data_IF_969635770067
#
_entry.id   IF_969635770067
#
_cell.length_a   1.000
_cell.length_b   1.000
_cell.length_c   1.000
_cell.angle_alpha   90.00
_cell.angle_beta   90.00
_cell.angle_gamma   90.00
#
_symmetry.space_group_name_H-M   'P 1'
#
loop_
_entity.id
_entity.type
_entity.pdbx_description
1 polymer ?
#
# COMPACT_ATOMS: atom_id res chain seq x y z
N UNK A 1 1.70 -20.47 -14.80
CA UNK A 1 1.58 -19.95 -13.75
C UNK A 1 1.15 -18.55 -13.53
N UNK A 2 1.80 -17.38 -14.55
CA UNK A 2 1.42 -16.22 -14.56
C UNK A 2 0.18 -15.88 -15.15
N UNK A 3 -0.37 -16.93 -15.96
CA UNK A 3 -1.89 -16.91 -16.53
C UNK A 3 -2.97 -17.35 -15.79
N UNK A 4 -2.49 -17.75 -14.63
CA UNK A 4 -3.81 -18.41 -13.62
C UNK A 4 -4.02 -17.63 -12.78
N UNK A 5 -2.87 -16.57 -11.96
CA UNK A 5 -2.81 -15.56 -11.41
C UNK A 5 -3.71 -14.46 -12.03
N UNK A 6 -3.41 -14.33 -13.33
CA UNK A 6 -3.62 -13.05 -13.91
C UNK A 6 -5.49 -13.41 -14.37
N UNK A 7 -6.05 -14.33 -14.48
CA UNK A 7 -7.43 -14.72 -14.58
C UNK A 7 -7.78 -14.82 -12.95
N UNK A 8 -7.21 -14.99 -11.92
CA UNK A 8 -8.03 -14.91 -10.53
C UNK A 8 -8.03 -13.30 -10.72
N UNK A 9 -6.90 -12.53 -10.82
CA UNK A 9 -7.09 -11.25 -10.64
C UNK A 9 -7.84 -10.19 -11.11
N UNK A 10 -8.31 -10.67 -12.64
CA UNK A 10 -9.23 -10.14 -13.59
C UNK A 10 -10.25 -10.63 -13.27
N UNK A 11 -10.80 -11.59 -12.68
CA UNK A 11 -12.11 -12.04 -12.16
C UNK A 11 -12.60 -11.60 -10.72
N UNK A 12 -11.08 -11.45 -9.68
CA UNK A 12 -11.01 -11.11 -8.34
C UNK A 12 -11.55 -9.49 -8.00
N UNK A 13 -11.17 -8.36 -9.04
CA UNK A 13 -11.42 -7.08 -9.63
C UNK A 13 -12.62 -6.83 -10.28
N UNK A 14 -13.40 -7.63 -11.01
CA UNK A 14 -14.76 -7.71 -11.43
C UNK A 14 -15.22 -8.16 -10.31
N UNK A 15 -15.07 -8.88 -9.30
CA UNK A 15 -15.94 -9.22 -8.38
C UNK A 15 -15.97 -7.93 -7.41
N UNK A 16 -15.15 -7.94 -7.20
CA UNK A 16 -14.95 -6.36 -5.99
C UNK A 16 -15.12 -5.19 -6.17
N UNK A 17 -15.24 -4.75 -7.75
CA UNK A 17 -15.65 -3.88 -8.14
C UNK A 17 -17.88 -3.84 -8.24
N UNK A 18 -18.05 -4.90 -8.62
CA UNK A 18 -19.51 -4.89 -7.85
C UNK A 18 -20.26 -4.17 -6.99
N UNK A 19 -21.23 -3.15 -7.03
CA UNK A 19 -22.08 -2.64 -5.83
C UNK A 19 -22.34 -3.73 -4.83
N UNK A 20 -22.12 -3.35 -3.43
CA UNK A 20 -22.74 -4.13 -2.39
C UNK A 20 -22.11 -5.43 -2.11
N UNK A 21 -21.38 -5.73 -2.49
CA UNK A 21 -20.65 -7.02 -2.37
C UNK A 21 -20.40 -7.10 -0.77
N UNK A 22 -20.92 -8.12 -0.20
CA UNK A 22 -21.22 -8.91 1.33
C UNK A 22 -19.70 -9.53 1.43
N UNK A 23 -19.80 -10.48 0.90
CA UNK A 23 -18.73 -11.59 0.51
C UNK A 23 -17.96 -12.03 -0.49
N UNK A 24 -16.86 -12.36 -1.12
CA UNK A 24 -16.14 -13.27 -2.42
C UNK A 24 -16.59 -14.61 -2.13
N UNK A 25 -17.57 -15.05 -3.03
CA UNK A 25 -17.69 -16.36 -2.61
C UNK A 25 -16.71 -17.43 -3.80
N UNK A 26 -15.63 -18.26 -2.78
CA UNK A 26 -14.26 -18.82 -3.45
C UNK A 26 -15.07 -19.80 -4.39
N UNK A 27 -16.10 -20.19 -4.44
CA UNK A 27 -16.40 -21.48 -5.46
C UNK A 27 -16.38 -20.55 -6.70
N UNK A 28 -17.39 -19.32 -6.81
CA UNK A 28 -17.49 -18.80 -7.95
C UNK A 28 -16.49 -17.70 -8.29
N UNK A 29 -15.32 -17.56 -7.33
CA UNK A 29 -14.42 -16.94 -8.11
C UNK A 29 -13.34 -18.42 -8.96
N UNK A 30 -13.09 -19.79 -8.07
CA UNK A 30 -12.63 -20.45 -9.08
C UNK A 30 -13.09 -20.87 -10.23
N UNK A 31 -14.33 -21.04 -10.43
CA UNK A 31 -15.62 -21.24 -11.40
C UNK A 31 -15.02 -20.04 -12.66
N UNK A 32 -15.11 -18.69 -12.55
CA UNK A 32 -15.01 -17.56 -13.34
C UNK A 32 -13.20 -17.71 -13.65
N UNK A 33 -12.41 -18.00 -12.47
CA UNK A 33 -10.99 -18.24 -12.82
C UNK A 33 -10.70 -19.05 -13.86
N UNK A 34 -11.33 -19.97 -14.18
CA UNK A 34 -11.35 -21.78 -14.20
C UNK A 34 -10.02 -21.99 -13.40
N UNK A 35 -9.68 -22.48 -11.94
CA UNK A 35 -8.98 -22.84 -11.37
C UNK A 35 -9.77 -23.89 -10.46
N UNK A 36 -9.20 -24.81 -9.72
CA UNK A 36 -9.77 -25.69 -8.70
C UNK A 36 -9.56 -24.70 -7.27
N UNK A 37 -10.64 -25.36 -6.61
CA UNK A 37 -10.55 -24.75 -4.85
C UNK A 37 -9.71 -25.72 -4.47
N UNK A 38 -9.21 -26.57 -4.70
CA UNK A 38 -7.70 -27.80 -4.36
C UNK A 38 -6.74 -26.52 -4.68
N UNK A 39 -6.44 -25.81 -5.94
CA UNK A 39 -5.08 -25.11 -6.38
C UNK A 39 -5.78 -23.78 -5.65
N UNK A 40 -6.94 -23.17 -5.48
CA UNK A 40 -6.72 -22.19 -4.31
C UNK A 40 -6.14 -21.90 -3.39
N UNK A 41 -6.62 -22.92 -2.52
CA UNK A 41 -6.26 -23.41 -1.07
C UNK A 41 -4.59 -23.70 -0.97
N UNK A 42 -3.93 -24.40 -1.95
CA UNK A 42 -2.51 -24.66 -1.88
C UNK A 42 -2.08 -23.21 -2.23
N UNK A 43 -2.55 -22.33 -2.91
CA UNK A 43 -2.04 -21.07 -3.45
C UNK A 43 -2.08 -20.09 -2.16
N UNK A 44 -3.49 -20.04 -2.04
CA UNK A 44 -3.56 -18.57 -1.26
C UNK A 44 -4.42 -18.93 0.16
N UNK A 45 -4.54 -20.07 0.68
CA UNK A 45 -4.97 -20.64 1.82
C UNK A 45 -6.23 -20.15 2.07
N UNK A 46 -6.81 -18.56 2.06
CA UNK A 46 -7.89 -17.73 2.28
C UNK A 46 -8.09 -17.00 1.35
N UNK A 47 -9.55 -16.40 1.21
CA UNK A 47 -9.49 -14.97 0.70
C UNK A 47 -9.34 -13.94 0.60
N UNK A 48 -8.66 -13.72 2.29
CA UNK A 48 -7.69 -12.39 2.22
C UNK A 48 -6.75 -12.31 1.85
N UNK A 49 -5.45 -13.29 1.44
CA UNK A 49 -4.10 -13.34 1.22
C UNK A 49 -4.69 -13.51 -0.47
N UNK A 50 -5.45 -13.91 -0.78
CA UNK A 50 -5.58 -13.46 -2.44
C UNK A 50 -5.90 -12.15 -2.69
N UNK A 51 -7.16 -11.84 -2.32
CA UNK A 51 -7.44 -10.41 -2.16
C UNK A 51 -5.52 -9.44 -2.10
N UNK A 52 -5.42 -9.44 -1.24
CA UNK A 52 -3.64 -8.98 -0.79
C UNK A 52 -2.80 -9.44 -2.51
N UNK A 53 -2.39 -10.64 -2.67
CA UNK A 53 -1.92 -11.54 -3.59
C UNK A 53 -2.48 -10.07 -4.80
N UNK A 54 -4.10 -10.33 -5.40
CA UNK A 54 -3.98 -9.48 -6.63
C UNK A 54 -3.86 -8.36 -6.60
N UNK A 55 -4.25 -7.63 -5.44
CA UNK A 55 -3.74 -6.10 -5.07
C UNK A 55 -2.17 -5.93 -5.24
N UNK A 56 -1.66 -6.33 -4.43
CA UNK A 56 -0.10 -6.12 -5.00
C UNK A 56 0.38 -6.33 -6.25
N UNK A 57 -0.06 -7.24 -6.97
CA UNK A 57 0.18 -7.72 -8.80
C UNK A 57 -0.16 -6.45 -9.14
N UNK A 58 -1.47 -6.39 -9.36
CA UNK A 58 -1.79 -5.15 -9.60
C UNK A 58 -1.00 -3.87 -9.53
N UNK A 59 -1.12 -3.25 -8.50
CA UNK A 59 -0.53 -1.88 -7.88
C UNK A 59 1.60 -2.12 -8.87
N UNK A 60 1.75 -3.21 -8.33
CA UNK A 60 3.27 -3.55 -8.65
C UNK A 60 2.99 -3.64 -10.76
N UNK A 61 2.23 -4.00 -11.39
CA UNK A 61 2.07 -3.57 -12.59
C UNK A 61 2.07 -2.21 -12.93
N UNK A 62 1.07 -1.19 -12.42
CA UNK A 62 0.91 -0.07 -12.62
C UNK A 62 1.84 0.91 -12.46
N UNK A 63 2.69 0.62 -11.21
CA UNK A 63 4.03 1.29 -10.96
C UNK A 63 4.79 1.08 -11.63
N UNK A 64 4.92 -0.03 -12.32
CA UNK A 64 5.92 -0.72 -13.44
C UNK A 64 5.93 0.61 -14.90
N UNK A 65 4.95 0.49 -15.24
CA UNK A 65 4.72 1.31 -16.24
C UNK A 65 4.68 2.51 -16.13
N UNK A 66 4.96 3.21 -14.96
CA UNK A 66 5.16 4.78 -14.48
C UNK A 66 6.56 4.75 -14.03
N UNK A 67 7.63 4.79 -14.68
CA UNK A 67 9.07 5.15 -14.74
C UNK A 67 8.82 6.48 -13.91
N UNK A 68 8.82 6.48 -13.03
CA UNK A 68 8.68 7.87 -12.13
C UNK A 68 10.25 8.35 -11.46
N UNK A 69 10.40 9.38 -11.21
CA UNK A 69 11.57 9.72 -10.68
C UNK A 69 11.65 10.20 -9.25
N UNK A 70 10.19 10.69 -8.75
CA UNK A 70 9.82 11.35 -7.52
C UNK A 70 9.05 10.65 -6.52
N UNK A 71 9.01 10.33 -5.11
CA UNK A 71 7.69 9.62 -4.65
C UNK A 71 6.63 10.19 -4.80
N UNK A 72 6.13 11.50 -4.49
CA UNK A 72 4.94 12.41 -4.87
C UNK A 72 4.49 11.63 -6.58
N UNK A 73 5.11 12.01 -7.29
CA UNK A 73 4.97 11.57 -8.56
C UNK A 73 4.55 9.83 -8.63
N UNK A 74 4.67 8.84 -7.89
CA UNK A 74 4.36 7.66 -7.78
C UNK A 74 3.31 7.63 -6.64
N UNK A 75 2.93 8.47 -5.56
CA UNK A 75 1.99 8.61 -4.67
C UNK A 75 0.46 9.28 -5.15
N UNK A 76 1.08 9.94 -6.58
CA UNK A 76 0.10 10.88 -7.64
C UNK A 76 -0.58 9.45 -8.26
N UNK A 77 0.29 8.52 -8.80
CA UNK A 77 0.00 7.21 -9.53
C UNK A 77 -1.12 6.58 -8.66
N UNK A 78 -0.47 6.14 -7.46
CA UNK A 78 -1.27 5.38 -6.87
C UNK A 78 -2.56 5.67 -6.72
N UNK A 79 -2.78 7.17 -6.04
CA UNK A 79 -3.79 7.97 -5.63
C UNK A 79 -4.81 7.27 -6.79
N UNK A 80 -4.67 7.91 -8.35
CA UNK A 80 -4.95 8.09 -9.37
C UNK A 80 -5.71 6.64 -9.62
N UNK A 81 -4.94 5.56 -9.75
CA UNK A 81 -5.60 4.51 -10.25
C UNK A 81 -6.81 3.90 -8.47
N UNK A 82 -6.09 4.28 -7.84
CA UNK A 82 -7.41 4.09 -6.43
C UNK A 82 -8.42 4.42 -6.70
N UNK A 83 -8.39 5.63 -7.37
CA UNK A 83 -9.75 6.61 -7.56
C UNK A 83 -10.49 6.08 -8.53
N UNK A 84 -9.75 6.25 -9.64
CA UNK A 84 -10.12 5.37 -10.70
C UNK A 84 -11.22 3.66 -10.78
N UNK A 85 -10.45 3.00 -9.45
CA UNK A 85 -11.28 1.52 -9.32
C UNK A 85 -11.81 1.27 -7.34
N UNK A 86 -12.34 3.13 -7.62
CA UNK A 86 -12.66 3.03 -6.00
C UNK A 86 -13.24 2.33 -4.96
N UNK A 87 -14.50 1.27 -6.83
CA UNK A 87 -15.11 0.48 -5.71
C UNK A 87 -14.47 -0.98 -5.31
N UNK A 88 -13.61 -1.10 -6.02
CA UNK A 88 -13.06 -2.28 -5.82
C UNK A 88 -11.93 -2.39 -4.77
N UNK A 89 -11.25 -0.88 -4.92
CA UNK A 89 -10.83 -0.96 -3.05
C UNK A 89 -11.18 -1.09 -1.99
N UNK A 90 -12.39 -0.29 -2.25
CA UNK A 90 -13.36 0.41 -0.57
C UNK A 90 -13.88 -1.38 -0.33
N UNK A 91 -14.50 -2.26 -1.28
CA UNK A 91 -14.75 -3.65 -1.26
C UNK A 91 -13.41 -4.79 -0.37
N UNK A 92 -12.37 -4.50 -1.66
CA UNK A 92 -11.24 -4.95 -0.32
C UNK A 92 -11.30 -4.73 0.51
N UNK A 93 -10.96 -3.72 1.01
CA UNK A 93 -10.56 -2.75 2.70
C UNK A 93 -11.60 -3.31 3.86
N UNK A 94 -12.88 -3.65 2.98
CA UNK A 94 -14.15 -4.16 3.82
C UNK A 94 -14.36 -5.66 4.43
N UNK A 95 -14.02 -6.20 2.66
CA UNK A 95 -13.92 -7.70 2.80
C UNK A 95 -12.83 -8.53 3.37
N UNK A 96 -12.24 -8.08 3.55
CA UNK A 96 -10.57 -8.61 4.33
C UNK A 96 -11.51 -8.67 5.66
N UNK A 97 -11.26 -10.11 6.29
CA UNK A 97 -11.46 -10.08 7.93
C UNK A 97 -10.18 -9.45 8.41
N UNK A 98 -10.29 -8.62 9.29
CA UNK A 98 -9.43 -7.65 10.16
C UNK A 98 -8.55 -7.10 8.93
N UNK A 99 -9.20 -6.05 8.64
CA UNK A 99 -8.70 -4.64 7.51
C UNK A 99 -7.37 -4.92 6.64
N UNK A 100 -8.15 -5.07 5.25
CA UNK A 100 -7.18 -5.78 3.92
C UNK A 100 -6.03 -5.05 3.92
N UNK A 101 -5.71 -3.94 4.24
CA UNK A 101 -4.58 -3.05 4.98
C UNK A 101 -3.90 -3.66 5.93
N UNK A 102 -3.95 -5.02 5.68
CA UNK A 102 -3.31 -5.87 7.05
C UNK A 102 -1.82 -5.52 7.01
N UNK A 103 -0.69 -5.62 8.10
CA UNK A 103 0.66 -5.18 8.26
C UNK A 103 1.40 -6.34 7.25
N UNK A 104 0.77 -7.34 6.47
CA UNK A 104 1.90 -7.77 5.49
C UNK A 104 1.47 -6.89 4.05
N UNK A 105 0.49 -6.11 3.91
CA UNK A 105 0.21 -4.78 2.63
C UNK A 105 0.62 -3.73 3.24
N UNK A 106 0.81 -3.64 4.80
CA UNK A 106 2.01 -2.51 4.99
C UNK A 106 3.53 -2.75 4.93
N UNK A 107 4.00 -4.08 5.17
CA UNK A 107 5.05 -4.40 4.96
C UNK A 107 5.65 -4.19 3.13
N UNK A 108 4.77 -4.94 2.86
CA UNK A 108 4.85 -4.94 1.46
C UNK A 108 5.09 -3.09 0.48
N UNK A 109 4.30 -2.59 1.18
CA UNK A 109 4.06 -0.76 0.75
C UNK A 109 5.62 -0.13 1.74
N UNK A 110 5.88 -0.71 2.87
CA UNK A 110 7.17 0.16 3.07
C UNK A 110 8.43 -0.92 2.43
N UNK A 111 8.40 -1.97 1.87
CA UNK A 111 9.89 -2.56 1.33
C UNK A 111 9.96 -1.76 0.67
N UNK A 112 8.58 -1.68 -0.49
CA UNK A 112 8.86 -0.45 -2.20
C UNK A 112 9.52 0.52 -1.63
N UNK A 113 8.80 1.56 -0.67
CA UNK A 113 9.47 3.32 -0.50
C UNK A 113 10.91 2.96 -0.01
N UNK A 114 11.29 1.71 0.79
CA UNK A 114 13.04 1.27 1.20
C UNK A 114 13.86 1.20 0.08
N UNK A 115 13.31 0.47 -0.92
CA UNK A 115 13.83 0.09 -2.41
C UNK A 115 13.84 1.54 -3.24
N UNK A 116 13.20 2.01 -3.27
CA UNK A 116 12.95 3.57 -3.48
C UNK A 116 14.15 4.61 -2.77
N UNK A 117 13.83 4.89 -1.95
CA UNK A 117 14.85 5.61 -0.66
C UNK A 117 16.30 5.19 -0.88
N UNK A 118 16.81 4.04 -0.31
CA UNK A 118 18.10 3.18 -0.79
C UNK A 118 19.11 3.64 -1.35
N UNK A 119 18.35 3.78 -2.93
CA UNK A 119 18.73 4.20 -4.26
C UNK A 119 19.51 5.78 -4.13
N UNK A 120 18.87 6.59 -3.23
CA UNK A 120 19.21 8.01 -3.26
C UNK A 120 19.89 8.49 -2.03
N UNK A 121 20.00 7.90 -0.97
CA UNK A 121 20.81 8.02 0.23
C UNK A 121 20.89 7.83 1.72
N UNK A 122 21.57 7.90 2.40
CA UNK A 122 21.17 6.94 3.46
C UNK A 122 20.60 7.44 4.59
N UNK A 123 19.45 6.54 5.62
CA UNK A 123 18.27 7.11 6.02
C UNK A 123 18.38 5.99 7.25
N UNK A 124 17.57 6.24 8.54
CA UNK A 124 17.35 5.75 9.75
C UNK A 124 16.09 4.85 9.30
N UNK A 125 16.24 3.36 9.40
CA UNK A 125 15.25 2.39 8.94
C UNK A 125 14.04 2.56 9.81
N UNK A 126 14.12 2.78 10.62
CA UNK A 126 13.11 3.04 11.69
C UNK A 126 12.00 4.06 11.96
N UNK A 127 13.01 5.45 11.43
CA UNK A 127 12.21 6.48 11.10
C UNK A 127 11.38 6.31 9.32
N UNK A 128 11.81 5.55 8.90
CA UNK A 128 11.57 5.42 7.63
C UNK A 128 10.09 4.29 7.19
N UNK A 129 10.48 3.10 8.43
CA UNK A 129 9.22 2.89 8.41
C UNK A 129 8.25 3.44 9.35
N UNK A 130 8.49 4.73 10.26
CA UNK A 130 7.29 5.27 10.81
C UNK A 130 6.65 5.83 10.05
N UNK A 131 7.11 6.67 9.64
CA UNK A 131 6.81 7.58 7.97
C UNK A 131 5.98 6.85 6.99
N UNK A 132 6.26 5.71 6.50
CA UNK A 132 5.95 4.79 5.55
C UNK A 132 4.70 4.37 6.21
N UNK A 133 4.32 4.07 7.26
CA UNK A 133 3.26 3.53 8.36
C UNK A 133 1.98 4.61 7.79
N UNK A 134 2.80 5.79 8.26
CA UNK A 134 1.32 7.20 8.27
C UNK A 134 1.62 6.88 6.86
N UNK A 135 1.65 6.87 5.58
CA UNK A 135 2.14 7.68 4.10
C UNK A 135 0.57 6.36 3.91
N UNK A 136 1.02 5.20 4.72
CA UNK A 136 -0.03 4.34 4.26
C UNK A 136 -1.52 4.06 5.03
N UNK A 137 -1.31 3.97 6.18
CA UNK A 137 -2.56 4.36 6.89
C UNK A 137 -3.68 5.78 6.75
N UNK A 138 -3.32 6.93 5.75
CA UNK A 138 -3.48 8.14 5.40
C UNK A 138 -4.33 7.27 4.05
N UNK A 139 -3.59 6.59 3.03
CA UNK A 139 -4.39 5.91 1.86
C UNK A 139 -5.35 4.94 2.52
N UNK A 140 -5.06 4.37 3.27
CA UNK A 140 -6.23 3.61 3.69
C UNK A 140 -7.49 3.71 4.42
N UNK A 141 -7.17 5.28 5.51
CA UNK A 141 -8.28 5.74 5.85
C UNK A 141 -9.41 6.32 4.47
N UNK A 142 -8.39 7.29 3.23
CA UNK A 142 -9.10 7.61 2.18
C UNK A 142 -9.93 6.19 2.04
N UNK A 143 -9.61 5.41 1.31
CA UNK A 143 -10.19 3.88 0.84
C UNK A 143 -11.26 3.45 1.84
N UNK A 144 -11.03 3.62 3.08
CA UNK A 144 -12.44 3.12 3.97
C UNK A 144 -13.29 4.29 3.90
N UNK A 145 -12.93 5.35 3.48
CA UNK A 145 -14.34 6.55 3.69
C UNK A 145 -15.29 6.85 1.91
N UNK A 146 -14.45 5.12 0.92
CA UNK A 146 -14.96 5.35 -0.64
C UNK A 146 -14.84 6.41 -1.44
N UNK A 147 -13.30 7.01 -0.53
CA UNK A 147 -12.65 8.17 -1.96
C UNK A 147 -13.57 8.76 -2.03
N UNK A 148 -14.09 9.20 -1.56
CA UNK A 148 -15.17 10.48 -1.49
C UNK A 148 -14.76 11.60 -2.00
N UNK A 149 -13.58 12.18 -1.36
CA UNK A 149 -13.06 13.16 -1.50
C UNK A 149 -11.89 12.77 -2.39
N UNK A 150 -11.66 14.35 -3.37
CA UNK A 150 -10.79 13.91 -4.47
C UNK A 150 -9.02 14.14 -3.79
N UNK A 151 -8.20 13.20 -4.52
CA UNK A 151 -7.41 12.83 -4.00
C UNK A 151 -6.38 14.22 -3.90
N UNK A 152 -6.33 15.20 -4.20
CA UNK A 152 -5.60 16.19 -4.14
C UNK A 152 -5.30 16.99 -3.20
N UNK A 153 -6.28 16.85 -1.67
CA UNK A 153 -5.97 16.62 -0.69
C UNK A 153 -5.30 16.05 -0.03
N UNK A 154 -5.57 14.48 -0.29
CA UNK A 154 -4.94 13.77 0.15
C UNK A 154 -3.02 13.84 0.06
N UNK A 155 -3.10 14.17 -1.16
CA UNK A 155 -1.53 14.50 -1.51
C UNK A 155 -0.58 15.58 -1.40
N UNK A 156 -1.74 16.78 -0.60
CA UNK A 156 -1.14 17.66 0.03
C UNK A 156 -0.80 17.20 1.85
N UNK A 157 -1.67 16.28 1.74
CA UNK A 157 -0.95 15.47 3.61
C UNK A 157 -0.01 15.04 3.37
N UNK A 158 0.01 13.71 2.13
CA UNK A 158 0.80 13.13 1.70
C UNK A 158 2.45 13.84 1.63
N UNK A 159 2.13 14.76 1.04
CA UNK A 159 4.00 15.75 0.61
C UNK A 159 4.43 16.10 1.78
N UNK A 160 3.88 16.68 2.70
CA UNK A 160 4.77 16.67 4.15
C UNK A 160 4.98 15.68 4.49
N UNK A 161 4.98 14.18 3.95
CA UNK A 161 5.67 13.45 5.23
C UNK A 161 7.07 12.60 3.74
N UNK A 162 6.23 12.88 2.72
CA UNK A 162 7.21 13.07 1.75
C UNK A 162 8.78 13.77 2.31
N UNK A 163 8.15 15.06 2.37
CA UNK A 163 9.32 16.14 2.63
C UNK A 163 10.39 15.60 3.92
N UNK A 164 9.41 15.02 4.73
CA UNK A 164 10.32 14.07 5.94
C UNK A 164 10.44 13.36 5.77
N UNK A 165 10.53 12.52 4.55
CA UNK A 165 11.48 11.02 4.11
C UNK A 165 12.71 11.91 3.82
N UNK A 166 12.33 12.68 2.04
CA UNK A 166 13.66 13.60 1.79
C UNK A 166 14.50 14.41 2.96
N UNK A 167 14.03 14.79 3.85
CA UNK A 167 14.45 15.69 5.18
C UNK A 167 15.83 14.60 5.71
N UNK A 168 14.94 13.59 6.03
CA UNK A 168 16.57 12.12 6.66
C UNK A 168 17.81 11.48 5.95
N UNK A 169 17.20 12.06 4.69
CA UNK A 169 18.59 12.22 3.59
C UNK A 169 19.78 13.29 4.40
N UNK A 170 19.40 14.30 4.16
CA UNK A 170 20.28 15.40 4.84
C UNK A 170 20.95 15.03 6.24
N UNK A 171 19.70 15.04 6.74
CA UNK A 171 20.37 14.46 8.10
C UNK A 171 21.41 13.06 8.45
N UNK A 172 20.97 12.30 7.62
CA UNK A 172 21.95 10.86 7.72
C UNK A 172 23.07 11.39 7.00
N UNK A 173 23.09 11.95 5.58
CA UNK A 173 24.27 12.24 5.18
C UNK A 173 25.65 13.37 5.47
N UNK A 174 25.41 14.41 6.39
CA UNK A 174 26.00 15.32 7.18
C UNK A 174 26.23 14.13 8.81
N UNK A 175 27.58 14.44 9.08
CA UNK A 175 27.79 13.79 10.18
C UNK A 175 27.16 14.96 11.35
N UNK A 176 25.75 15.30 11.21
CA UNK A 176 25.46 15.90 12.26
C UNK A 176 25.53 15.35 13.53
N UNK A 177 26.26 15.51 14.38
CA UNK A 177 26.19 14.88 15.71
C UNK A 177 24.73 14.68 16.23
N UNK A 178 24.64 13.49 16.66
CA UNK A 178 23.29 12.97 17.32
C UNK A 178 23.14 14.20 18.00
N UNK A 179 21.38 14.51 17.73
CA UNK A 179 20.44 15.47 18.60
C UNK A 179 21.09 15.14 19.93
N UNK A 180 21.97 15.88 20.73
CA UNK A 180 22.43 15.84 21.93
C UNK A 180 21.20 16.39 22.84
N UNK A 181 20.56 15.03 23.31
CA UNK A 181 19.14 15.65 23.97
C UNK A 181 19.46 15.83 25.49
N UNK A 182 20.61 16.24 25.88
CA UNK A 182 21.29 16.46 26.93
C UNK A 182 20.70 17.85 27.90
N UNK A 183 20.12 18.30 26.78
CA UNK A 183 19.79 19.82 26.82
C UNK A 183 18.13 19.85 27.52
N UNK A 184 17.32 18.37 27.19
CA UNK A 184 16.28 18.29 27.60
C UNK A 184 15.75 17.33 28.48
N UNK A 185 16.67 16.56 29.39
CA UNK A 185 16.60 16.19 30.78
C UNK A 185 16.99 17.37 31.66
N UNK A 186 15.29 18.02 32.23
CA UNK A 186 15.15 18.94 33.44
C UNK A 186 16.25 18.09 34.59
N UNK A 187 17.26 18.89 34.91
CA UNK A 187 17.60 18.53 36.19
C UNK A 187 16.56 18.24 37.50
N UNK A 188 16.42 16.84 37.68
CA UNK A 188 15.62 17.14 38.77
C UNK A 188 16.35 17.33 40.10
N UNK A 189 15.98 17.97 40.42
CA UNK A 189 16.60 18.96 42.30
C UNK A 189 16.03 18.36 42.78
#
# INVERSE_FOLDING_TARGET
MLAELERVQITLHSMLSEPNVKKVNISKLCSKAKISRKTFYLRYGKINNCIEACILFELRKELRKNKKESLNQLLNVLCEYIQKNKQYFYNAYHLSEQDCMCEKMKEHFFQYIRSYVYKRGSFSELILKQLTNLLYDRICFWISHGCNKNYSFLLEELAIIIELIDFQKQICSHKFQVFNFSHYYLNYD
#
